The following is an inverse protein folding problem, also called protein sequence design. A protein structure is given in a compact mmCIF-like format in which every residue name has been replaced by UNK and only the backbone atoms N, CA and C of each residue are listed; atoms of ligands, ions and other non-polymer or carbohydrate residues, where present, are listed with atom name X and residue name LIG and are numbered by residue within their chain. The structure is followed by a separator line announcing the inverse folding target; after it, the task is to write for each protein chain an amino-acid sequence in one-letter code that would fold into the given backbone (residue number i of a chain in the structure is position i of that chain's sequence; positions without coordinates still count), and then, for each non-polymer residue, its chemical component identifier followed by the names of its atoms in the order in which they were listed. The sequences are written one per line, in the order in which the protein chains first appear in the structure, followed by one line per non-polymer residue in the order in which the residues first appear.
data_IF_443116812268
#
_entry.id   IF_443116812268
#
_cell.length_a   1.000
_cell.length_b   1.000
_cell.length_c   1.000
_cell.angle_alpha   90.00
_cell.angle_beta   90.00
_cell.angle_gamma   90.00
#
_symmetry.space_group_name_H-M   'P 1'
#
loop_
_entity.id
_entity.type
_entity.pdbx_description
1 polymer ?
#
# COMPACT_ATOMS: atom_id res chain seq x y z
N UNK A 1 3.80 -1.61 17.43
CA UNK A 1 3.09 0.05 17.00
C UNK A 1 2.14 0.17 16.20
N UNK A 2 0.81 0.77 16.41
CA UNK A 2 -0.14 0.99 15.60
C UNK A 2 0.22 2.01 14.99
N UNK A 3 0.18 1.73 13.72
CA UNK A 3 0.70 2.88 12.16
C UNK A 3 -0.48 3.59 12.44
N UNK A 4 -0.44 4.74 12.63
CA UNK A 4 -0.87 5.61 12.73
C UNK A 4 -1.72 5.87 11.31
N UNK A 5 -2.46 5.15 10.97
CA UNK A 5 -3.21 5.56 9.56
C UNK A 5 -4.08 6.17 9.12
N UNK A 6 -4.35 7.19 9.22
CA UNK A 6 -5.73 7.88 9.30
C UNK A 6 -6.69 7.17 8.13
N UNK A 7 -7.79 7.57 8.91
CA UNK A 7 -9.17 6.09 8.25
C UNK A 7 -8.96 6.78 6.51
N UNK A 8 -9.10 5.63 6.04
CA UNK A 8 -9.30 6.37 4.35
C UNK A 8 -10.91 6.47 3.98
N UNK A 9 -10.85 7.68 3.18
CA UNK A 9 -11.92 8.18 2.28
C UNK A 9 -11.81 7.52 0.78
N UNK A 10 -13.06 7.21 0.43
CA UNK A 10 -13.28 6.63 -1.00
C UNK A 10 -14.45 7.55 -1.43
N UNK A 11 -14.48 7.27 -2.94
CA UNK A 11 -15.93 8.27 -3.40
C UNK A 11 -16.04 6.58 -4.81
N UNK A 12 -15.87 5.54 -4.28
CA UNK A 12 -16.58 4.47 -5.35
C UNK A 12 -17.57 4.27 -5.43
N UNK A 13 -17.91 4.01 -7.24
CA UNK A 13 -18.87 3.77 -8.08
C UNK A 13 -19.43 2.67 -7.98
N UNK A 14 -18.68 2.22 -8.85
CA UNK A 14 -18.48 0.13 -8.89
C UNK A 14 -18.14 -0.32 -7.92
N UNK A 15 -17.93 -0.94 -7.60
CA UNK A 15 -17.22 -1.55 -6.61
C UNK A 15 -18.06 -2.20 -5.24
N UNK A 16 -18.97 -1.31 -5.10
CA UNK A 16 -19.92 -1.41 -3.78
C UNK A 16 -19.03 -1.49 -2.71
N UNK A 17 -17.98 -0.96 -2.29
CA UNK A 17 -16.79 -0.87 -1.40
C UNK A 17 -16.55 -2.23 -0.85
N UNK A 18 -16.72 -3.67 -1.64
CA UNK A 18 -16.80 -4.89 -1.46
C UNK A 18 -15.09 -5.68 -2.42
N UNK A 19 -14.97 -4.46 -3.20
CA UNK A 19 -13.46 -4.84 -3.79
C UNK A 19 -12.54 -4.17 -3.09
N UNK A 20 -10.99 -4.79 -3.40
CA UNK A 20 -9.41 -3.91 -3.23
C UNK A 20 -9.40 -2.49 -3.75
N UNK A 21 -10.76 -1.86 -5.24
CA UNK A 21 -10.25 -1.19 -5.48
C UNK A 21 -10.45 0.36 -4.14
N UNK A 22 -11.74 0.04 -3.53
CA UNK A 22 -11.88 0.94 -2.37
C UNK A 22 -10.95 0.39 -1.15
N UNK A 23 -10.40 1.72 -0.90
CA UNK A 23 -9.34 2.35 0.09
C UNK A 23 -9.76 1.88 1.29
N UNK A 24 -11.21 2.12 1.67
CA UNK A 24 -11.45 1.49 3.05
C UNK A 24 -11.43 0.17 3.34
N UNK A 25 -11.95 -0.23 2.47
CA UNK A 25 -11.97 -2.27 2.55
C UNK A 25 -10.67 -2.62 2.00
N UNK A 26 -9.85 -2.47 0.97
CA UNK A 26 -8.24 -2.73 0.72
C UNK A 26 -7.93 -2.26 2.45
N UNK A 27 -7.96 -1.66 3.14
CA UNK A 27 -6.91 -1.15 4.28
C UNK A 27 -7.78 -1.59 5.66
N UNK A 28 -8.58 -2.54 5.40
CA UNK A 28 -10.40 -3.27 6.26
C UNK A 28 -10.47 -2.53 7.15
N UNK A 29 -11.12 -1.45 6.63
CA UNK A 29 -12.01 -0.15 7.12
C UNK A 29 -13.13 -0.19 6.51
N UNK A 30 -14.61 -0.39 7.31
CA UNK A 30 -15.87 -0.05 7.20
C UNK A 30 -15.67 1.22 6.36
N UNK A 31 -16.87 1.78 5.20
CA UNK A 31 -16.77 3.60 5.14
C UNK A 31 -17.67 3.72 6.17
N UNK A 32 -17.04 5.16 6.17
CA UNK A 32 -17.60 5.85 7.51
C UNK A 32 -18.60 7.10 7.06
N UNK A 33 -19.17 7.61 7.67
CA UNK A 33 -20.05 8.84 6.69
C UNK A 33 -19.16 9.96 6.22
N UNK A 34 -17.83 9.54 6.44
CA UNK A 34 -16.92 10.63 5.58
C UNK A 34 -16.77 10.41 4.37
N UNK A 35 -17.13 9.28 3.89
CA UNK A 35 -17.29 8.93 2.47
C UNK A 35 -17.67 9.15 1.57
N UNK A 36 -17.72 9.66 -0.10
CA UNK A 36 -18.57 9.61 -1.12
C UNK A 36 -18.99 8.75 -1.71
N UNK A 37 -18.70 7.51 -1.51
CA UNK A 37 -19.24 6.44 -2.53
C UNK A 37 -20.89 6.18 -2.51
N UNK A 38 -21.21 5.32 -3.49
CA UNK A 38 -22.37 5.24 -3.91
C UNK A 38 -22.61 4.05 -3.54
N UNK A 39 -24.02 3.64 -3.36
CA UNK A 39 -24.08 2.13 -3.09
C UNK A 39 -22.86 1.19 -2.49
N UNK A 40 -22.67 1.93 -0.69
CA UNK A 40 -21.89 0.72 0.04
C UNK A 40 -22.21 -0.01 0.63
N UNK A 41 -21.83 -1.06 0.04
CA UNK A 41 -21.94 -2.89 1.21
C UNK A 41 -20.78 -2.73 2.24
N UNK A 42 -19.77 -1.90 2.44
CA UNK A 42 -18.52 -2.04 3.77
C UNK A 42 -18.80 -1.49 4.88
N UNK A 43 -20.23 -1.72 5.43
CA UNK A 43 -20.62 -0.85 6.47
C UNK A 43 -20.75 -2.14 7.32
N UNK A 44 -21.06 -1.67 9.09
CA UNK A 44 -21.11 -2.68 9.86
C UNK A 44 -22.27 -3.83 9.89
N UNK A 45 -23.39 -3.26 9.74
CA UNK A 45 -24.37 -3.74 8.44
C UNK A 45 -24.21 -5.39 8.06
N UNK A 46 -23.47 -5.03 7.44
CA UNK A 46 -22.96 -6.63 6.47
C UNK A 46 -21.58 -7.23 6.66
N UNK A 47 -21.00 -6.97 7.92
CA UNK A 47 -19.99 -7.68 8.59
C UNK A 47 -19.52 -9.13 8.02
N UNK A 48 -20.53 -10.24 8.19
CA UNK A 48 -20.39 -11.34 7.65
C UNK A 48 -19.77 -11.28 6.38
N UNK A 49 -20.69 -10.67 5.69
CA UNK A 49 -20.46 -10.87 4.56
C UNK A 49 -19.16 -10.29 4.03
N UNK A 50 -18.73 -9.11 4.31
CA UNK A 50 -17.63 -8.21 3.98
C UNK A 50 -16.34 -9.27 4.85
N UNK A 51 -16.42 -9.98 5.72
CA UNK A 51 -15.32 -11.14 6.30
C UNK A 51 -15.34 -12.47 5.28
N UNK A 52 -16.78 -13.06 4.81
CA UNK A 52 -16.86 -13.73 3.62
C UNK A 52 -15.76 -13.56 2.32
N UNK A 53 -16.40 -12.59 2.14
CA UNK A 53 -15.29 -11.78 0.43
C UNK A 53 -13.88 -11.71 0.93
N UNK A 54 -13.73 -10.96 1.99
CA UNK A 54 -12.22 -10.88 1.81
C UNK A 54 -11.35 -11.83 2.18
N UNK A 55 -11.91 -13.04 2.89
CA UNK A 55 -11.51 -14.46 2.93
C UNK A 55 -11.48 -15.01 1.72
N UNK A 56 -12.24 -14.92 0.70
CA UNK A 56 -12.08 -15.34 0.05
C UNK A 56 -11.20 -14.67 -1.43
N UNK A 57 -10.37 -13.62 -1.09
CA UNK A 57 -9.51 -12.88 -1.97
C UNK A 57 -8.57 -12.98 -1.10
N UNK A 58 -8.43 -13.39 0.31
CA UNK A 58 -7.18 -13.68 1.00
C UNK A 58 -6.59 -14.92 0.43
N UNK A 59 -7.56 -15.89 0.44
CA UNK A 59 -7.88 -17.68 -0.35
C UNK A 59 -7.31 -17.50 -1.38
N UNK A 60 -7.20 -16.79 -2.24
CA UNK A 60 -6.92 -16.69 -3.81
C UNK A 60 -5.41 -15.55 -3.55
N UNK A 61 -5.45 -14.39 -3.11
CA UNK A 61 -3.51 -14.45 -2.51
C UNK A 61 -3.64 -13.82 -1.44
N UNK A 62 -2.89 -14.52 -0.94
CA UNK A 62 -2.59 -14.35 1.13
C UNK A 62 -2.24 -12.73 1.46
N UNK A 63 -1.53 -12.35 0.17
CA UNK A 63 -0.56 -10.93 0.80
C UNK A 63 -1.83 -9.66 -0.65
N UNK A 64 -3.10 -9.92 -0.16
CA UNK A 64 -3.91 -9.21 -1.07
C UNK A 64 -4.15 -7.82 -0.27
N UNK A 65 -4.31 -7.66 0.79
CA UNK A 65 -4.42 -6.88 1.89
C UNK A 65 -2.81 -5.77 2.38
N UNK A 66 -1.80 -6.96 2.17
CA UNK A 66 -0.76 -6.00 2.34
C UNK A 66 -0.50 -4.87 1.43
N UNK A 67 0.40 -3.57 2.42
CA UNK A 67 0.87 -2.49 1.95
C UNK A 67 1.52 -2.83 0.60
N UNK A 68 1.10 -2.41 -0.81
CA UNK A 68 1.48 -2.60 -1.96
C UNK A 68 2.88 -2.22 -2.15
N UNK A 69 3.41 -0.84 -1.19
CA UNK A 69 4.51 -0.37 -1.03
C UNK A 69 5.32 -0.84 0.06
N UNK A 70 6.61 -1.41 0.02
CA UNK A 70 7.34 -1.02 1.74
C UNK A 70 7.75 0.05 1.33
N UNK A 71 7.74 1.27 2.17
CA UNK A 71 8.52 2.43 1.97
C UNK A 71 9.80 2.03 3.57
N UNK A 72 10.88 1.97 3.10
CA UNK A 72 12.23 1.82 4.13
C UNK A 72 12.39 3.21 3.94
N UNK A 73 12.13 3.56 4.93
CA UNK A 73 12.47 5.24 5.97
C UNK A 73 13.54 4.29 6.39
N UNK A 74 14.42 4.61 5.51
CA UNK A 74 15.96 4.59 6.35
C UNK A 74 15.87 6.30 6.65
N UNK A 75 16.81 6.34 7.82
CA UNK A 75 17.10 7.37 8.96
C UNK A 75 16.05 8.12 9.37
N UNK A 76 15.71 7.63 10.42
CA UNK A 76 15.76 8.77 12.17
C UNK A 76 15.49 8.01 12.99
N UNK A 77 16.21 8.35 13.88
CA UNK A 77 16.71 7.47 15.31
C UNK A 77 16.66 6.27 16.33
N UNK A 78 18.29 5.27 16.34
CA UNK A 78 18.44 4.86 17.86
C UNK A 78 17.47 3.82 18.16
N UNK A 79 18.60 2.79 18.12
CA UNK A 79 18.52 1.82 19.53
C UNK A 79 17.08 0.97 19.44
N UNK A 80 17.59 -0.25 19.23
CA UNK A 80 18.13 -1.92 19.85
C UNK A 80 18.50 -3.10 18.99
N UNK A 81 19.20 -3.63 19.53
CA UNK A 81 19.36 -4.96 18.13
C UNK A 81 19.09 -5.90 18.77
N UNK A 82 18.30 -6.93 18.73
CA UNK A 82 17.74 -8.03 19.48
C UNK A 82 16.11 -8.87 18.86
N UNK A 83 16.16 -8.90 17.65
CA UNK A 83 15.34 -10.35 17.10
C UNK A 83 15.53 -11.28 15.81
N UNK A 84 16.41 -12.46 15.95
CA UNK A 84 16.44 -13.08 15.17
C UNK A 84 15.59 -13.65 14.56
N UNK A 85 15.76 -14.02 13.19
CA UNK A 85 15.62 -15.48 12.22
C UNK A 85 14.05 -16.14 12.19
N UNK A 86 13.80 -16.20 11.14
CA UNK A 86 13.72 -17.70 10.06
C UNK A 86 13.34 -17.29 8.93
N UNK A 87 14.50 -17.98 8.47
CA UNK A 87 15.05 -18.00 6.65
C UNK A 87 13.82 -18.99 6.72
N UNK A 88 13.14 -18.85 5.10
CA UNK A 88 12.71 -19.55 3.95
C UNK A 88 13.22 -18.90 2.23
N UNK A 89 13.93 -19.59 2.27
CA UNK A 89 14.72 -19.09 0.81
C UNK A 89 13.84 -20.05 -0.21
N UNK A 90 13.88 -19.23 -0.78
CA UNK A 90 12.78 -20.10 -2.75
C UNK A 90 14.02 -18.77 -3.71
N UNK A 91 14.51 -19.19 -4.66
CA UNK A 91 15.47 -18.76 -5.23
C UNK A 91 15.03 -18.99 -7.13
N UNK A 92 14.17 -17.47 -7.57
CA UNK A 92 13.75 -17.87 -8.84
C UNK A 92 13.32 -16.24 -9.62
N UNK A 93 14.21 -15.23 -9.88
CA UNK A 93 13.42 -14.71 -10.53
C UNK A 93 14.92 -13.43 -11.15
N UNK A 94 15.99 -14.16 -11.89
CA UNK A 94 16.43 -13.44 -13.23
C UNK A 94 15.86 -12.71 -14.01
N UNK A 95 15.38 -11.32 -13.77
CA UNK A 95 15.19 -10.55 -14.60
C UNK A 95 15.99 -9.13 -14.34
N UNK A 96 17.22 -8.89 -15.68
CA UNK A 96 17.92 -8.42 -15.82
C UNK A 96 18.30 -6.90 -14.96
N UNK A 97 19.59 -6.75 -14.09
CA UNK A 97 19.56 -5.66 -13.46
C UNK A 97 20.26 -4.16 -14.67
N UNK A 98 19.40 -3.22 -14.56
CA UNK A 98 19.77 -2.03 -15.43
C UNK A 98 20.27 -1.24 -13.90
N UNK A 99 21.33 -0.70 -14.28
CA UNK A 99 22.04 0.48 -13.07
C UNK A 99 21.00 1.61 -13.37
N UNK A 100 20.60 1.85 -12.49
CA UNK A 100 19.45 2.98 -11.67
C UNK A 100 18.39 3.29 -11.08
N UNK A 101 18.94 3.70 -10.11
CA UNK A 101 17.60 3.80 -8.72
C UNK A 101 17.92 2.97 -7.81
N UNK A 102 17.97 2.78 -6.41
CA UNK A 102 18.61 1.85 -5.94
C UNK A 102 16.98 1.70 -4.85
N UNK A 103 15.83 2.44 -5.00
CA UNK A 103 14.82 2.15 -4.39
C UNK A 103 13.61 1.43 -4.95
N UNK A 104 13.71 -0.17 -5.80
CA UNK A 104 12.55 -0.92 -5.57
C UNK A 104 11.70 -1.06 -4.75
N UNK A 105 10.51 -0.57 -4.48
CA UNK A 105 9.80 -0.16 -3.10
C UNK A 105 8.15 -1.04 -3.16
N UNK A 106 8.02 -1.61 -4.25
CA UNK A 106 7.24 -2.56 -4.13
C UNK A 106 8.05 -4.26 -3.77
N UNK A 107 7.21 -5.42 -2.96
CA UNK A 107 7.53 -6.72 -2.59
C UNK A 107 7.82 -7.54 -3.78
N UNK A 108 7.02 -7.72 -4.67
CA UNK A 108 6.71 -7.86 -6.01
C UNK A 108 6.86 -7.14 -6.99
N UNK A 109 7.35 -5.27 -7.26
CA UNK A 109 7.71 -4.81 -8.29
C UNK A 109 6.08 -4.42 -8.24
N UNK A 110 6.25 -3.09 -9.15
CA UNK A 110 5.19 -1.99 -10.40
C UNK A 110 4.50 -2.97 -11.49
N UNK A 111 3.43 -3.19 -11.85
CA UNK A 111 3.07 -3.81 -13.24
C UNK A 111 2.96 -3.18 -14.10
N UNK A 112 3.58 -1.92 -13.94
CA UNK A 112 3.98 -1.07 -15.00
C UNK A 112 4.54 -1.07 -15.94
N UNK A 113 3.49 -1.34 -17.41
CA UNK A 113 4.43 -1.49 -18.93
C UNK A 113 4.18 -0.08 -19.52
N UNK A 114 2.91 0.60 -19.34
CA UNK A 114 2.84 2.08 -20.50
C UNK A 114 3.66 3.36 -19.39
N UNK A 115 3.24 3.11 -18.18
CA UNK A 115 3.95 4.66 -17.35
C UNK A 115 5.33 4.33 -16.96
N UNK A 116 5.38 3.48 -17.35
CA UNK A 116 7.67 3.15 -17.10
C UNK A 116 7.77 3.73 -15.39
N UNK A 117 6.72 3.48 -14.61
CA UNK A 117 6.87 4.34 -13.11
C UNK A 117 7.00 5.33 -13.63
N UNK A 118 6.62 6.33 -14.31
CA UNK A 118 6.65 7.93 -14.13
C UNK A 118 5.71 8.80 -13.87
N UNK A 119 4.52 7.89 -13.97
CA UNK A 119 3.24 8.45 -14.17
C UNK A 119 2.62 8.58 -12.43
N UNK A 120 1.04 9.03 -12.45
CA UNK A 120 0.85 8.72 -10.99
C UNK A 120 0.03 7.62 -11.00
N UNK A 121 -0.11 7.15 -12.24
CA UNK A 121 -0.60 5.50 -12.43
C UNK A 121 -0.11 4.88 -11.63
N UNK A 122 1.06 4.70 -11.53
CA UNK A 122 2.24 3.98 -11.06
C UNK A 122 2.30 4.35 -9.17
N UNK A 123 2.14 3.63 -8.04
CA UNK A 123 2.08 3.64 -6.91
C UNK A 123 3.73 4.08 -6.67
N UNK A 124 4.39 3.52 -7.28
CA UNK A 124 6.04 3.86 -7.08
C UNK A 124 6.13 5.40 -6.98
N UNK A 125 5.40 5.82 -8.34
CA UNK A 125 5.88 7.15 -8.52
C UNK A 125 5.17 8.10 -7.87
N UNK A 126 3.91 7.77 -7.28
CA UNK A 126 3.00 8.11 -6.17
C UNK A 126 4.04 8.79 -4.54
N UNK A 127 4.35 7.77 -4.04
CA UNK A 127 5.56 7.50 -3.40
C UNK A 127 6.86 8.47 -3.30
N UNK A 128 7.43 8.37 -4.35
CA UNK A 128 8.76 9.01 -4.96
C UNK A 128 8.40 10.24 -4.79
N UNK A 129 6.95 10.74 -5.51
CA UNK A 129 6.86 12.47 -5.43
C UNK A 129 6.52 12.38 -4.52
N UNK A 130 5.62 12.20 -3.50
CA UNK A 130 5.54 12.21 -1.62
C UNK A 130 7.08 12.17 -1.04
N UNK A 131 8.23 11.34 -0.73
CA UNK A 131 9.19 11.61 -0.79
C UNK A 131 10.11 12.80 -1.13
N UNK A 132 9.99 13.12 -2.49
CA UNK A 132 10.90 14.53 -3.33
C UNK A 132 10.55 15.82 -2.57
N UNK A 133 8.84 15.60 -2.08
CA UNK A 133 8.24 17.08 -1.79
C UNK A 133 8.78 17.00 -0.61
N UNK A 134 8.60 15.65 0.72
CA UNK A 134 8.82 15.67 2.31
C UNK A 134 10.72 16.16 2.11
N UNK A 135 11.45 15.92 1.48
CA UNK A 135 12.94 16.33 1.04
C UNK A 135 12.76 17.67 0.76
N UNK A 136 12.53 17.81 0.03
CA UNK A 136 12.16 19.90 -0.16
C UNK A 136 11.53 20.60 0.51
N UNK A 137 10.53 20.02 1.09
CA UNK A 137 10.13 21.01 2.34
C UNK A 137 11.49 21.02 3.53
N UNK A 138 11.98 19.77 4.10
CA UNK A 138 13.11 19.78 4.98
C UNK A 138 14.40 20.83 4.78
N UNK A 139 14.58 20.68 3.33
CA UNK A 139 15.60 21.24 3.16
C UNK A 139 15.38 22.43 3.30
N UNK A 140 14.35 23.44 3.10
CA UNK A 140 13.84 24.69 3.23
C UNK A 140 13.35 25.44 4.21
N UNK A 141 13.24 24.44 5.17
CA UNK A 141 13.42 24.27 6.77
C UNK A 141 13.98 24.88 7.55
N UNK A 142 15.14 24.03 6.73
CA UNK A 142 16.60 23.99 7.65
C UNK A 142 17.66 25.19 7.47
N UNK A 143 17.28 25.92 5.95
CA UNK A 143 17.71 27.34 5.28
C UNK A 143 17.44 28.63 5.89
#
# INVERSE_FOLDING_TARGET
MANNQERPKCSCVQSSCTQLYCRCFRSRYFCSDNCNCSGCYNIKYYEDAIEEISDMIQMKNPNAFDPRIIVSVQDATAADPQSSTSAISDPKNTSDAMPGNEQRKHAKGCSCRKSKCSKLYCECFKVNQATNQIQMIRVLLTA
#
